data_IF_624588731286
#
_entry.id   IF_624588731286
#
_cell.length_a   1.000
_cell.length_b   1.000
_cell.length_c   1.000
_cell.angle_alpha   90.00
_cell.angle_beta   90.00
_cell.angle_gamma   90.00
#
_symmetry.space_group_name_H-M   'P 1'
#
loop_
_entity.id
_entity.type
_entity.pdbx_description
1 polymer ?
#
# COMPACT_ATOMS: atom_id res chain seq x y z
N UNK A 1 1.36 32.68 -13.30
CA UNK A 1 2.43 32.98 -12.97
C UNK A 1 2.71 31.21 -12.24
N UNK A 2 3.18 30.57 -12.80
CA UNK A 2 3.45 29.14 -12.60
C UNK A 2 4.61 29.44 -11.80
N UNK A 3 4.66 29.23 -10.23
CA UNK A 3 5.65 28.86 -9.40
C UNK A 3 6.61 28.36 -9.48
N UNK A 4 7.65 27.46 -10.89
CA UNK A 4 8.77 27.01 -10.73
C UNK A 4 9.27 27.00 -9.18
N UNK A 5 9.13 26.19 -8.16
CA UNK A 5 9.73 26.02 -6.96
C UNK A 5 10.15 24.49 -7.73
N UNK A 6 11.15 23.89 -7.39
CA UNK A 6 11.89 22.93 -7.28
C UNK A 6 11.47 21.66 -6.48
N UNK A 7 10.87 20.57 -7.72
CA UNK A 7 9.78 20.03 -6.63
C UNK A 7 10.70 19.25 -5.76
N UNK A 8 10.36 19.29 -4.70
CA UNK A 8 10.81 18.64 -3.39
C UNK A 8 10.94 16.61 -3.97
N UNK A 9 12.19 16.36 -3.04
CA UNK A 9 12.70 14.87 -3.72
C UNK A 9 11.52 14.31 -2.38
N UNK A 10 10.59 13.74 -2.47
CA UNK A 10 9.92 13.35 -1.47
C UNK A 10 9.21 12.07 -2.26
N UNK A 11 9.41 10.73 -1.36
CA UNK A 11 8.61 9.16 -2.21
C UNK A 11 7.42 8.85 -0.71
N UNK A 12 6.69 8.27 -0.79
CA UNK A 12 5.94 7.33 0.27
C UNK A 12 6.32 5.72 0.03
N UNK A 13 5.52 5.45 1.44
CA UNK A 13 5.58 4.15 1.63
C UNK A 13 4.62 3.54 2.02
N UNK A 14 3.25 2.87 1.52
CA UNK A 14 2.77 2.40 1.67
C UNK A 14 2.61 0.97 2.61
N UNK A 15 3.60 0.88 3.97
CA UNK A 15 3.74 -0.24 4.78
C UNK A 15 2.10 -1.38 4.97
N UNK A 16 2.18 -1.96 4.91
CA UNK A 16 1.06 -2.81 5.08
C UNK A 16 1.81 -4.16 6.21
N UNK A 17 0.86 -4.03 6.94
CA UNK A 17 1.24 -5.04 8.10
C UNK A 17 0.05 -5.96 8.31
N UNK A 18 0.24 -7.18 8.88
CA UNK A 18 -0.64 -7.67 9.22
C UNK A 18 -1.43 -7.61 10.74
N UNK A 19 -1.65 -6.55 11.30
CA UNK A 19 -2.24 -6.16 12.61
C UNK A 19 -3.23 -5.10 12.22
N UNK A 20 -4.20 -5.04 12.96
CA UNK A 20 -5.26 -4.21 12.78
C UNK A 20 -6.16 -3.98 14.32
N UNK A 21 -5.77 -4.89 15.26
CA UNK A 21 -7.10 -5.24 15.97
C UNK A 21 -6.24 -4.61 17.49
N UNK A 22 -4.78 -4.77 17.10
CA UNK A 22 -4.05 -3.86 18.48
C UNK A 22 -3.44 -2.54 17.98
N UNK A 23 -4.60 -1.74 18.05
CA UNK A 23 -3.45 -0.61 18.11
C UNK A 23 -2.50 0.10 18.68
N UNK A 24 -1.83 -0.17 19.76
CA UNK A 24 -0.94 -0.08 20.29
C UNK A 24 0.32 -0.92 19.24
N UNK A 25 -0.03 -1.83 19.11
CA UNK A 25 1.09 -2.36 17.64
C UNK A 25 1.34 -1.15 16.70
N UNK A 26 0.12 -1.00 16.01
CA UNK A 26 0.00 -0.40 14.77
C UNK A 26 0.49 1.18 14.96
N UNK A 27 0.46 1.36 15.96
CA UNK A 27 0.74 2.86 16.53
C UNK A 27 2.36 2.99 16.81
N UNK A 28 3.13 1.65 17.69
CA UNK A 28 4.42 1.81 17.65
C UNK A 28 5.41 1.00 16.39
N UNK A 29 4.57 0.76 15.72
CA UNK A 29 5.60 0.74 14.26
C UNK A 29 5.32 2.16 13.55
N UNK A 30 4.06 2.65 13.90
CA UNK A 30 4.16 4.01 13.29
C UNK A 30 5.21 4.97 13.71
N UNK A 31 5.20 4.71 15.07
CA UNK A 31 5.76 5.46 15.61
C UNK A 31 7.71 5.41 15.85
N UNK A 32 8.32 4.00 15.57
CA UNK A 32 9.40 4.03 14.75
C UNK A 32 9.58 4.32 14.05
N UNK A 33 9.24 4.64 12.74
CA UNK A 33 9.10 5.71 11.42
C UNK A 33 9.54 6.68 11.56
N UNK A 34 10.27 7.49 13.08
CA UNK A 34 9.51 9.51 13.15
C UNK A 34 10.67 9.83 13.31
N UNK A 35 11.62 8.94 13.89
CA UNK A 35 12.69 9.45 14.88
C UNK A 35 14.21 8.62 15.00
N UNK A 36 14.90 9.40 13.83
CA UNK A 36 15.97 8.89 13.89
C UNK A 36 16.96 10.47 12.94
N UNK A 37 18.13 10.57 12.86
CA UNK A 37 18.58 11.85 12.65
C UNK A 37 18.47 11.63 10.96
N UNK A 38 17.80 13.09 10.56
CA UNK A 38 17.51 13.37 8.97
C UNK A 38 18.95 13.85 8.17
N UNK A 39 19.06 12.71 7.41
CA UNK A 39 20.04 13.07 6.16
C UNK A 39 19.58 14.77 5.25
N UNK A 40 18.56 14.62 5.19
CA UNK A 40 18.18 15.59 4.28
C UNK A 40 18.49 16.74 5.12
N UNK A 41 18.73 18.07 4.59
CA UNK A 41 18.74 19.63 5.09
C UNK A 41 17.58 20.18 4.72
N UNK A 42 16.27 19.64 3.95
CA UNK A 42 15.30 20.43 3.35
C UNK A 42 14.51 20.73 4.05
N UNK A 43 13.84 19.69 5.30
CA UNK A 43 13.07 19.72 6.08
C UNK A 43 13.27 19.68 7.14
N UNK A 44 12.45 19.79 8.38
CA UNK A 44 12.31 19.86 9.76
C UNK A 44 12.29 18.63 10.30
N UNK A 45 11.47 17.46 9.88
CA UNK A 45 11.71 16.48 10.11
C UNK A 45 12.09 14.91 9.12
N UNK A 46 12.72 13.77 9.77
CA UNK A 46 13.28 12.96 8.52
C UNK A 46 12.68 12.28 8.11
N UNK A 47 11.17 12.24 9.02
CA UNK A 47 10.40 11.67 8.25
C UNK A 47 8.14 11.85 8.37
N UNK A 48 7.60 11.55 8.10
CA UNK A 48 6.49 11.79 8.64
C UNK A 48 5.30 10.50 8.58
N UNK A 49 4.31 10.14 9.15
CA UNK A 49 3.44 9.24 9.21
C UNK A 49 2.23 10.07 8.93
N UNK A 50 1.74 9.95 7.24
CA UNK A 50 0.47 10.73 7.04
C UNK A 50 -0.98 10.48 7.32
N UNK A 51 -1.07 8.88 7.21
CA UNK A 51 -1.90 8.06 7.37
C UNK A 51 -1.83 6.85 8.23
N UNK A 52 -2.95 6.46 8.87
CA UNK A 52 -2.64 5.13 9.42
C UNK A 52 -4.43 4.49 9.10
N UNK A 53 -4.22 3.27 7.96
CA UNK A 53 -5.93 3.09 8.29
C UNK A 53 -5.39 1.29 8.27
N UNK A 54 -6.76 1.03 9.38
CA UNK A 54 -6.44 -0.36 10.26
C UNK A 54 -7.68 -0.49 9.74
N UNK A 55 -7.79 -1.74 9.37
CA UNK A 55 -9.10 -2.79 9.46
C UNK A 55 -9.70 -3.66 10.28
N UNK A 56 -10.55 -3.92 10.91
CA UNK A 56 -10.66 -4.62 12.26
C UNK A 56 -11.27 -5.74 11.25
N UNK A 57 -11.93 -6.08 10.58
CA UNK A 57 -12.47 -7.61 9.76
C UNK A 57 -11.33 -8.00 9.05
N UNK A 58 -10.33 -7.47 7.87
CA UNK A 58 -9.52 -7.59 7.42
C UNK A 58 -7.90 -8.29 8.52
N UNK A 59 -8.04 -7.65 9.10
CA UNK A 59 -6.99 -7.88 10.50
C UNK A 59 -5.61 -7.24 9.80
N UNK A 60 -5.65 -6.20 8.98
CA UNK A 60 -4.56 -5.30 8.35
C UNK A 60 -4.49 -3.90 8.33
N UNK A 61 -3.50 -3.20 9.11
CA UNK A 61 -3.06 -2.02 8.74
C UNK A 61 -2.64 -1.45 7.27
N UNK A 62 -2.47 -0.18 7.25
CA UNK A 62 -1.77 0.41 5.88
C UNK A 62 -1.31 1.92 6.42
N UNK A 63 0.00 2.00 6.33
CA UNK A 63 0.84 3.19 7.18
C UNK A 63 1.31 3.80 6.18
N UNK A 64 0.65 4.99 5.55
CA UNK A 64 1.52 5.80 5.02
C UNK A 64 2.73 6.59 5.58
N UNK A 65 3.59 6.45 5.16
CA UNK A 65 5.15 7.11 5.30
C UNK A 65 5.83 7.84 4.45
N UNK A 66 5.96 9.24 4.35
CA UNK A 66 6.49 9.73 3.49
C UNK A 66 7.61 10.36 4.01
N UNK A 67 8.57 10.53 3.24
CA UNK A 67 10.27 11.22 3.54
C UNK A 67 10.92 10.98 2.51
N UNK A 68 11.66 12.38 2.69
CA UNK A 68 12.94 12.44 1.62
C UNK A 68 13.59 11.22 1.37
N UNK A 69 14.55 11.02 -0.12
CA UNK A 69 14.56 10.36 -0.45
C UNK A 69 15.80 9.48 0.47
N UNK A 70 16.56 10.49 0.86
CA UNK A 70 17.93 9.58 1.82
C UNK A 70 16.99 9.28 2.63
N UNK A 71 16.29 9.53 3.67
CA UNK A 71 15.67 8.91 4.46
C UNK A 71 14.67 7.94 4.45
N UNK A 72 13.89 7.67 3.67
CA UNK A 72 12.60 7.16 3.33
C UNK A 72 13.46 5.27 4.02
N UNK A 73 14.41 4.50 3.51
CA UNK A 73 14.68 3.25 3.45
C UNK A 73 15.33 3.17 5.34
N UNK A 74 15.52 4.33 6.04
CA UNK A 74 15.74 4.04 7.20
C UNK A 74 14.51 4.48 8.19
N UNK A 75 13.52 5.23 7.60
CA UNK A 75 12.12 5.59 8.80
C UNK A 75 11.59 4.12 8.31
N UNK A 76 11.38 3.37 6.95
CA UNK A 76 10.58 2.21 6.87
C UNK A 76 11.47 0.71 7.40
N UNK A 77 12.45 0.96 7.55
CA UNK A 77 13.12 -0.20 8.52
C UNK A 77 13.34 -0.33 9.78
N UNK A 78 13.06 1.62 10.71
CA UNK A 78 12.81 0.79 11.35
C UNK A 78 11.22 0.55 12.19
N UNK A 79 10.45 0.67 11.32
CA UNK A 79 8.84 0.44 11.41
C UNK A 79 9.22 -1.20 11.47
N UNK A 80 9.47 -1.81 9.95
CA UNK A 80 9.26 -3.49 10.05
C UNK A 80 10.25 -3.61 11.41
N UNK A 81 11.42 -3.22 11.82
CA UNK A 81 12.06 -4.04 12.95
C UNK A 81 10.77 -4.04 14.27
N UNK A 82 10.25 -3.00 14.67
CA UNK A 82 9.17 -3.06 15.19
C UNK A 82 7.91 -4.29 15.07
N UNK A 83 8.02 -4.18 13.85
CA UNK A 83 6.27 -4.74 12.97
C UNK A 83 6.89 -6.46 13.68
N UNK A 84 8.32 -6.61 12.92
CA UNK A 84 8.57 -8.14 13.04
C UNK A 84 8.52 -8.66 14.41
N UNK A 85 9.21 -7.53 15.23
CA UNK A 85 9.65 -7.99 16.81
C UNK A 85 7.72 -8.49 17.53
N UNK A 86 6.63 -7.50 17.16
CA UNK A 86 5.41 -7.38 17.51
C UNK A 86 4.66 -8.25 16.85
N UNK A 87 4.74 -8.30 15.79
CA UNK A 87 3.60 -9.53 14.69
C UNK A 87 4.08 -10.89 14.70
N UNK A 88 3.16 -12.03 15.13
CA UNK A 88 3.27 -13.71 14.97
C UNK A 88 2.58 -13.80 13.77
N UNK A 89 2.53 -13.87 12.71
CA UNK A 89 1.44 -14.32 11.33
C UNK A 89 1.17 -15.56 11.74
N UNK A 90 1.83 -16.81 12.62
CA UNK A 90 1.05 -18.03 12.76
C UNK A 90 -0.21 -17.86 13.90
N UNK A 91 -0.17 -16.65 14.62
CA UNK A 91 -1.13 -16.29 15.32
C UNK A 91 -2.13 -15.38 14.35
N UNK A 92 -2.35 -14.85 13.47
CA UNK A 92 -3.09 -14.07 12.68
C UNK A 92 -4.09 -14.91 12.48
N UNK A 93 -5.19 -13.59 12.71
CA UNK A 93 -6.67 -14.27 11.21
C UNK A 93 -6.83 -13.00 11.14
N UNK A 94 -7.43 -13.19 9.88
CA UNK A 94 -8.22 -11.98 9.15
C UNK A 94 -8.75 -12.15 8.17
N UNK A 95 -9.94 -11.50 7.65
CA UNK A 95 -10.82 -11.45 5.93
C UNK A 95 -9.83 -11.53 4.98
N UNK A 96 -8.41 -10.54 4.98
CA UNK A 96 -7.96 -10.55 3.92
C UNK A 96 -6.52 -10.92 3.37
N UNK A 97 -6.21 -11.60 2.34
CA UNK A 97 -5.54 -12.92 2.21
C UNK A 97 -4.09 -11.63 2.40
N UNK A 98 -2.84 -12.53 2.76
CA UNK A 98 -1.66 -12.06 3.64
C UNK A 98 -0.66 -13.09 3.41
N UNK A 99 0.68 -12.58 2.84
CA UNK A 99 1.92 -13.54 3.24
C UNK A 99 2.81 -13.29 4.23
N UNK A 100 3.21 -11.91 4.82
CA UNK A 100 3.80 -11.57 5.59
C UNK A 100 3.37 -11.03 6.95
N UNK A 101 4.09 -11.07 8.30
CA UNK A 101 3.75 -10.34 8.96
C UNK A 101 3.49 -8.93 9.00
N UNK A 102 4.89 -8.65 8.26
CA UNK A 102 5.33 -7.35 7.14
C UNK A 102 4.88 -7.89 5.84
N UNK A 103 3.42 -7.60 5.64
CA UNK A 103 3.12 -8.00 4.21
C UNK A 103 3.53 -7.44 3.01
N UNK A 104 3.55 -6.17 2.67
CA UNK A 104 4.16 -4.98 1.47
C UNK A 104 4.66 -4.14 2.09
N UNK A 105 5.96 -4.09 1.58
CA UNK A 105 6.71 -2.34 1.48
C UNK A 105 6.71 -1.81 -0.05
N UNK A 106 5.99 -1.25 -0.89
CA UNK A 106 5.94 -0.56 -2.11
C UNK A 106 6.91 0.91 -1.83
N UNK A 107 7.81 1.16 -2.05
CA UNK A 107 8.00 2.39 -2.31
C UNK A 107 7.45 2.87 -3.50
N UNK A 108 6.79 3.90 -3.46
CA UNK A 108 6.10 4.75 -4.36
C UNK A 108 6.80 5.96 -4.89
N UNK A 109 7.00 6.45 -6.01
CA UNK A 109 7.03 7.56 -6.27
C UNK A 109 5.95 8.46 -5.91
N UNK A 110 5.94 9.75 -5.64
CA UNK A 110 4.81 10.56 -5.65
C UNK A 110 5.14 11.90 -6.25
N UNK A 111 6.44 12.41 -7.00
CA UNK A 111 7.03 13.37 -7.73
C UNK A 111 7.84 13.35 -9.41
N UNK A 112 7.90 13.72 -9.82
CA UNK A 112 8.00 13.36 -10.80
C UNK A 112 10.06 13.96 -10.84
N UNK A 113 10.54 14.24 -9.64
CA UNK A 113 11.55 14.63 -8.86
C UNK A 113 12.63 13.36 -8.83
N UNK A 114 11.84 12.06 -8.73
CA UNK A 114 11.71 10.75 -8.35
C UNK A 114 11.55 9.97 -9.26
N UNK A 115 12.47 8.76 -10.04
CA UNK A 115 12.99 7.72 -10.76
C UNK A 115 12.22 6.75 -9.91
N UNK A 116 10.71 5.87 -10.88
CA UNK A 116 10.74 4.54 -10.20
C UNK A 116 12.53 3.46 -9.71
N UNK A 117 13.29 3.69 -10.78
CA UNK A 117 14.66 2.54 -10.92
C UNK A 117 15.22 3.49 -9.65
N UNK A 118 15.25 4.81 -9.21
CA UNK A 118 15.89 4.79 -7.82
C UNK A 118 15.08 4.47 -6.64
N UNK A 119 13.83 4.32 -6.53
CA UNK A 119 12.92 4.18 -6.07
C UNK A 119 13.15 2.17 -5.89
N UNK A 120 13.38 1.70 -7.00
CA UNK A 120 13.44 0.42 -6.85
C UNK A 120 14.88 0.05 -6.50
N UNK A 121 15.73 1.20 -6.65
CA UNK A 121 17.63 0.42 -5.64
C UNK A 121 17.04 0.72 -4.58
N UNK A 122 16.06 1.73 -3.26
CA UNK A 122 16.07 1.88 -2.20
C UNK A 122 14.90 0.88 -1.70
N UNK A 123 13.92 0.45 -2.50
CA UNK A 123 13.71 -1.15 -2.14
C UNK A 123 14.41 -2.49 -2.03
N UNK A 124 14.82 -2.10 -3.23
CA UNK A 124 16.30 -3.37 -3.46
C UNK A 124 17.27 -3.53 -1.77
N UNK A 125 17.77 -2.46 -1.28
CA UNK A 125 18.95 -1.91 -0.40
C UNK A 125 17.89 -2.23 0.74
N UNK A 126 16.44 -1.49 0.82
CA UNK A 126 15.74 -2.13 2.43
C UNK A 126 15.55 -3.36 2.44
N UNK A 127 15.27 -4.43 1.85
CA UNK A 127 15.25 -5.66 1.46
C UNK A 127 16.27 -6.44 2.11
N UNK A 128 17.56 -5.73 1.47
CA UNK A 128 18.78 -6.65 1.48
C UNK A 128 19.18 -6.37 3.32
N UNK A 129 18.53 -5.05 3.82
CA UNK A 129 19.16 -4.31 5.21
C UNK A 129 18.05 -5.37 5.82
N UNK A 130 17.09 -5.13 5.96
CA UNK A 130 15.95 -6.15 6.26
C UNK A 130 16.79 -7.69 6.90
N UNK A 131 16.54 -8.40 5.65
CA UNK A 131 17.60 -9.67 6.03
C UNK A 131 18.71 -10.05 6.78
N UNK A 132 19.15 -9.11 6.55
CA UNK A 132 20.96 -8.53 7.13
C UNK A 132 20.90 -8.43 8.67
N UNK A 133 19.24 -8.14 8.92
CA UNK A 133 19.39 -7.19 10.73
C UNK A 133 17.96 -7.79 11.36
N UNK A 134 17.54 -8.80 10.53
CA UNK A 134 16.14 -9.65 11.66
C UNK A 134 16.21 -11.07 10.42
N UNK A 135 16.67 -11.79 11.27
CA UNK A 135 17.09 -12.95 11.32
C UNK A 135 15.70 -14.04 11.04
N UNK A 136 15.91 -14.97 9.99
CA UNK A 136 14.59 -15.79 9.90
C UNK A 136 13.49 -15.12 8.85
N UNK A 137 14.48 -13.89 8.82
CA UNK A 137 13.05 -13.13 7.56
C UNK A 137 13.37 -13.26 6.04
N UNK A 138 12.41 -12.92 5.45
CA UNK A 138 12.19 -13.92 4.08
C UNK A 138 11.87 -12.87 3.09
N UNK A 139 12.25 -12.38 1.73
CA UNK A 139 11.22 -11.20 0.96
C UNK A 139 11.80 -11.64 0.01
N UNK A 140 10.38 -11.38 -0.81
CA UNK A 140 10.48 -11.42 -2.93
C UNK A 140 10.46 -10.21 -3.16
N UNK A 141 11.07 -9.61 -4.34
CA UNK A 141 11.18 -8.32 -4.50
C UNK A 141 9.87 -8.72 -6.08
N UNK A 142 9.16 -7.21 -6.16
CA UNK A 142 8.43 -6.95 -6.94
C UNK A 142 8.75 -5.36 -7.98
N UNK A 143 8.10 -5.15 -9.48
CA UNK A 143 8.41 -4.17 -9.36
C UNK A 143 9.61 -3.12 -9.92
N UNK A 144 10.10 -2.50 -9.33
CA UNK A 144 11.59 -1.74 -10.30
C UNK A 144 12.51 -2.31 -9.30
N UNK A 145 12.42 -2.78 -8.23
CA UNK A 145 13.48 -4.11 -7.63
C UNK A 145 13.02 -5.18 -7.99
N UNK A 146 12.79 -5.73 -8.67
CA UNK A 146 12.90 -6.75 -9.61
C UNK A 146 13.54 -6.83 -10.96
N UNK A 147 14.57 -6.76 -10.79
CA UNK A 147 15.83 -6.60 -11.96
C UNK A 147 16.01 -8.47 -12.55
N UNK A 148 16.31 -8.35 -13.84
CA UNK A 148 16.09 -7.05 -14.93
C UNK A 148 14.63 -7.37 -15.36
N UNK A 149 13.40 -8.36 -14.86
CA UNK A 149 12.29 -8.21 -15.35
C UNK A 149 11.11 -7.15 -15.12
N UNK A 150 11.41 -6.59 -13.79
CA UNK A 150 10.61 -5.20 -13.59
C UNK A 150 8.88 -6.21 -13.77
N UNK A 151 9.23 -7.55 -12.37
CA UNK A 151 7.50 -7.79 -12.78
C UNK A 151 6.82 -7.64 -11.79
N UNK A 152 5.74 -6.90 -11.99
CA UNK A 152 4.59 -6.15 -11.25
C UNK A 152 4.09 -7.04 -9.86
N UNK A 153 3.77 -6.71 -8.83
CA UNK A 153 3.21 -7.12 -7.46
C UNK A 153 2.44 -8.69 -7.91
N UNK A 154 1.51 -8.61 -8.63
CA UNK A 154 0.09 -9.51 -9.16
C UNK A 154 1.09 -10.43 -9.74
N UNK A 155 2.03 -10.70 -10.48
CA UNK A 155 2.81 -11.55 -11.55
C UNK A 155 3.92 -12.03 -10.26
N UNK A 156 4.65 -11.33 -9.31
CA UNK A 156 5.32 -12.02 -8.52
C UNK A 156 4.47 -12.35 -7.17
N UNK A 157 3.44 -12.13 -7.19
CA UNK A 157 2.80 -13.00 -6.13
C UNK A 157 2.32 -14.44 -6.45
N UNK A 158 2.12 -14.65 -7.96
CA UNK A 158 2.10 -16.06 -8.83
C UNK A 158 3.11 -16.57 -8.62
N UNK A 159 4.12 -16.02 -9.15
CA UNK A 159 5.50 -16.91 -8.78
C UNK A 159 6.00 -17.38 -7.96
N UNK A 160 5.25 -16.64 -6.40
CA UNK A 160 5.90 -16.86 -4.81
C UNK A 160 4.83 -17.77 -4.10
N UNK A 161 3.78 -18.30 -5.10
CA UNK A 161 3.03 -18.70 -5.01
C UNK A 161 1.79 -18.35 -3.30
N UNK A 162 1.65 -16.64 -3.32
CA UNK A 162 1.18 -16.38 -2.73
C UNK A 162 0.08 -16.19 -2.00
N UNK A 163 -1.20 -16.94 -3.09
CA UNK A 163 -2.25 -16.86 -3.09
C UNK A 163 -2.64 -18.69 -2.70
N UNK A 164 -1.45 -19.35 -2.06
CA UNK A 164 -1.46 -20.88 -2.12
C UNK A 164 -2.07 -20.86 -0.08
N UNK A 165 -3.29 -20.81 0.25
CA UNK A 165 -3.65 -21.22 2.05
C UNK A 165 -4.10 -19.82 1.91
N UNK A 166 -5.60 -19.87 2.82
CA UNK A 166 -6.24 -18.93 3.24
C UNK A 166 -6.20 -19.27 4.70
N UNK A 167 -6.09 -20.43 5.23
CA UNK A 167 -6.06 -20.88 6.50
C UNK A 167 -4.84 -21.60 7.14
N UNK A 168 -4.32 -23.04 5.99
CA UNK A 168 -3.65 -22.99 6.44
C UNK A 168 -1.81 -22.95 5.03
N UNK A 169 -1.21 -22.05 5.66
CA UNK A 169 -0.07 -21.78 4.32
C UNK A 169 0.79 -22.58 4.35
N UNK A 170 1.34 -23.05 3.58
CA UNK A 170 2.42 -24.36 3.10
C UNK A 170 3.70 -23.70 3.09
N UNK A 171 4.86 -22.75 4.08
CA UNK A 171 5.47 -22.13 3.81
C UNK A 171 6.90 -22.42 2.92
N UNK A 172 6.98 -24.14 2.82
CA UNK A 172 7.68 -24.82 2.16
C UNK A 172 7.58 -24.47 0.57
N UNK A 173 6.12 -23.96 0.59
CA UNK A 173 5.75 -23.64 -1.54
C UNK A 173 6.71 -22.57 -1.55
N UNK A 174 6.25 -21.75 -0.57
CA UNK A 174 6.17 -20.14 -0.85
C UNK A 174 7.97 -19.58 -1.35
N UNK A 175 7.93 -19.11 -2.54
CA UNK A 175 8.99 -18.61 -2.82
C UNK A 175 9.67 -17.49 -2.37
N UNK A 176 11.10 -17.07 -3.10
CA UNK A 176 11.52 -16.00 -2.00
C UNK A 176 12.96 -15.56 -2.49
N UNK A 177 13.53 -14.30 -2.87
CA UNK A 177 14.48 -14.09 -3.44
C UNK A 177 15.64 -13.45 -2.46
N UNK A 178 15.33 -12.97 -1.11
CA UNK A 178 16.17 -12.55 -0.53
C UNK A 178 16.05 -13.30 0.84
N UNK A 179 16.99 -13.55 1.92
CA UNK A 179 17.01 -14.18 3.35
C UNK A 179 17.00 -15.21 3.50
N UNK A 180 16.10 -15.93 4.83
CA UNK A 180 15.85 -16.93 5.04
C UNK A 180 14.72 -17.74 4.36
N UNK A 181 14.58 -19.67 4.29
CA UNK A 181 13.18 -19.59 3.96
C UNK A 181 12.09 -19.12 4.84
N UNK A 182 10.81 -18.73 4.11
CA UNK A 182 9.75 -18.00 4.85
C UNK A 182 9.76 -19.19 6.00
N UNK A 183 9.38 -18.47 7.45
CA UNK A 183 8.78 -19.19 8.50
C UNK A 183 7.13 -18.77 8.79
N UNK A 184 6.25 -19.63 9.31
CA UNK A 184 5.44 -19.00 10.05
C UNK A 184 5.58 -18.14 10.71
N UNK A 185 6.80 -17.70 11.49
CA UNK A 185 6.18 -16.35 12.73
C UNK A 185 6.35 -15.18 11.55
N UNK A 186 6.72 -14.97 10.50
CA UNK A 186 7.31 -14.11 9.18
C UNK A 186 6.29 -14.14 8.49
N UNK A 187 6.34 -14.84 7.57
CA UNK A 187 5.81 -15.66 6.95
C UNK A 187 7.21 -15.01 5.42
N UNK A 188 6.51 -14.30 4.41
CA UNK A 188 7.20 -13.74 2.98
C UNK A 188 6.88 -12.33 2.98
N UNK A 189 8.21 -11.18 2.86
CA UNK A 189 7.42 -9.56 2.66
C UNK A 189 8.01 -9.43 1.16
N UNK A 190 6.67 -8.79 0.65
CA UNK A 190 6.84 -8.20 -0.56
C UNK A 190 7.99 -6.98 -0.30
N UNK A 191 8.77 -7.17 -0.73
CA UNK A 191 9.62 -5.43 -1.03
C UNK A 191 9.41 -4.71 -2.49
N UNK A 192 9.47 -3.89 -3.10
CA UNK A 192 9.17 -3.48 -4.34
C UNK A 192 9.11 -1.69 -4.52
N UNK A 193 9.27 -1.49 -5.84
CA UNK A 193 8.97 0.41 -6.14
C UNK A 193 7.86 -0.02 -7.59
N UNK A 194 7.46 0.69 -7.62
CA UNK A 194 5.70 0.93 -8.46
C UNK A 194 5.30 1.98 -8.23
N UNK A 195 4.29 2.78 -9.20
CA UNK A 195 3.87 3.80 -9.23
C UNK A 195 2.78 3.69 -8.04
N UNK A 196 2.49 5.26 -7.20
CA UNK A 196 1.59 5.19 -6.55
C UNK A 196 0.39 4.62 -6.51
N UNK A 197 -0.58 3.76 -5.86
CA UNK A 197 -1.32 2.94 -5.55
C UNK A 197 -2.82 3.89 -4.67
N UNK A 198 -3.91 4.31 -5.42
CA UNK A 198 -4.73 4.95 -4.40
C UNK A 198 -5.83 3.99 -4.34
N UNK A 199 -6.56 4.13 -3.03
CA UNK A 199 -7.64 2.85 -2.55
C UNK A 199 -8.85 3.43 -2.87
N UNK A 200 -9.93 3.20 -3.39
CA UNK A 200 -11.02 3.43 -3.53
C UNK A 200 -12.22 2.28 -3.28
N UNK A 201 -12.65 2.24 -2.02
CA UNK A 201 -13.82 1.35 -1.63
C UNK A 201 -15.05 1.60 -1.94
N UNK A 202 -16.01 0.67 -2.80
CA UNK A 202 -17.35 1.57 -2.84
C UNK A 202 -18.56 0.50 -2.53
N UNK A 203 -18.91 0.88 -1.17
CA UNK A 203 -20.72 -0.11 -0.83
C UNK A 203 -21.66 0.33 -1.56
N UNK A 204 -21.87 -1.27 -1.65
CA UNK A 204 -23.55 -1.20 -2.62
C UNK A 204 -24.40 -2.06 -0.80
N UNK A 205 -25.67 -1.07 -1.17
CA UNK A 205 -26.70 -0.86 -0.12
C UNK A 205 -27.53 -2.45 -0.60
N UNK A 206 -26.74 -3.68 -0.10
CA UNK A 206 -27.13 -5.17 -0.08
C UNK A 206 -26.13 -6.04 1.01
N UNK A 207 -26.79 -7.05 1.08
CA UNK A 207 -25.74 -8.54 0.95
C UNK A 207 -25.63 -9.50 0.15
N UNK A 208 -25.73 -8.80 -1.07
CA UNK A 208 -25.61 -10.44 -2.14
C UNK A 208 -24.16 -9.77 -2.48
N UNK A 209 -23.29 -11.08 -2.40
CA UNK A 209 -21.84 -10.80 -2.53
C UNK A 209 -21.59 -11.51 -3.69
N UNK A 210 -22.68 -12.05 -4.59
CA UNK A 210 -22.68 -12.41 -5.82
C UNK A 210 -22.63 -11.60 -6.86
N UNK A 211 -23.58 -10.59 -6.62
CA UNK A 211 -23.59 -9.31 -7.10
C UNK A 211 -22.41 -8.43 -7.29
N UNK A 212 -22.00 -7.89 -5.88
CA UNK A 212 -20.85 -7.47 -5.68
C UNK A 212 -19.32 -8.16 -6.63
N UNK A 213 -19.02 -9.46 -6.52
CA UNK A 213 -18.53 -10.56 -7.56
C UNK A 213 -18.48 -9.25 -8.79
N UNK A 214 -19.52 -9.86 -9.70
CA UNK A 214 -20.18 -9.50 -10.75
C UNK A 214 -19.57 -7.51 -11.14
N UNK A 215 -20.27 -6.60 -10.11
CA UNK A 215 -19.81 -5.39 -10.12
C UNK A 215 -18.24 -5.69 -10.38
N UNK A 216 -17.35 -6.37 -9.32
CA UNK A 216 -16.31 -6.07 -9.17
C UNK A 216 -15.34 -6.60 -10.54
N UNK A 217 -15.79 -7.83 -11.39
CA UNK A 217 -15.24 -8.53 -12.26
C UNK A 217 -15.43 -7.11 -13.58
N UNK A 218 -16.89 -6.45 -13.78
CA UNK A 218 -16.68 -5.78 -14.67
C UNK A 218 -16.52 -4.14 -14.57
N UNK A 219 -15.92 -3.86 -13.37
CA UNK A 219 -14.58 -2.59 -13.86
C UNK A 219 -13.39 -2.40 -13.66
N UNK A 220 -12.75 -4.11 -13.46
CA UNK A 220 -11.93 -4.42 -13.79
C UNK A 220 -10.98 -3.77 -14.98
N UNK A 221 -10.39 -2.93 -14.80
CA UNK A 221 -9.18 -2.71 -16.47
C UNK A 221 -8.81 -4.19 -17.47
N UNK A 222 -8.76 -5.10 -16.66
CA UNK A 222 -8.65 -6.33 -17.39
C UNK A 222 -9.78 -6.71 -18.25
N UNK A 223 -10.59 -6.07 -17.98
CA UNK A 223 -12.41 -6.40 -18.68
C UNK A 223 -12.50 -5.90 -19.62
N UNK A 224 -13.24 -6.08 -20.78
CA UNK A 224 -13.49 -5.39 -22.33
C UNK A 224 -14.50 -3.67 -21.27
N UNK A 225 -14.42 -2.84 -21.65
CA UNK A 225 -15.43 -1.46 -21.04
C UNK A 225 -15.16 -1.65 -19.23
N UNK A 226 -13.77 -2.28 -18.69
CA UNK A 226 -13.73 -1.88 -17.18
C UNK A 226 -12.91 -0.88 -17.33
N UNK A 227 -12.28 -0.01 -16.32
CA UNK A 227 -11.52 0.78 -16.22
C UNK A 227 -10.66 1.34 -16.10
N UNK A 228 -9.83 1.93 -16.51
CA UNK A 228 -8.33 1.80 -16.58
C UNK A 228 -7.39 1.61 -15.24
N UNK A 229 -7.07 1.01 -15.25
CA UNK A 229 -5.77 0.79 -13.87
C UNK A 229 -6.91 0.42 -12.45
N UNK A 230 -7.78 0.09 -13.12
CA UNK A 230 -8.48 -0.32 -11.56
C UNK A 230 -8.56 -1.77 -11.48
N UNK A 231 -7.92 -2.49 -10.11
CA UNK A 231 -8.54 -3.65 -9.72
C UNK A 231 -8.79 -3.77 -8.28
N UNK A 232 -9.75 -4.78 -8.47
CA UNK A 232 -11.06 -4.70 -7.40
C UNK A 232 -11.12 -5.84 -7.28
N UNK A 233 -11.65 -5.82 -5.95
CA UNK A 233 -12.29 -7.22 -5.11
C UNK A 233 -13.65 -7.14 -4.56
N UNK A 234 -14.74 -8.00 -3.99
CA UNK A 234 -15.95 -7.80 -3.05
C UNK A 234 -15.62 -8.73 -2.03
N UNK A 235 -15.74 -7.80 -1.11
CA UNK A 235 -15.64 -8.35 0.41
C UNK A 235 -17.35 -8.13 1.19
N UNK A 236 -17.64 -8.85 2.40
CA UNK A 236 -18.71 -8.76 2.91
C UNK A 236 -18.00 -7.95 4.07
N UNK A 237 -19.20 -6.76 4.07
CA UNK A 237 -18.13 -5.72 5.06
C UNK A 237 -19.28 -5.14 5.88
N UNK A 238 -19.00 -4.58 7.19
CA UNK A 238 -20.29 -3.69 8.05
C UNK A 238 -21.98 -4.45 7.64
N UNK A 239 -22.14 -5.62 7.32
CA UNK A 239 -23.55 -5.93 6.90
C UNK A 239 -24.04 -5.76 5.22
N UNK A 240 -22.87 -5.43 4.89
CA UNK A 240 -23.30 -4.85 3.67
C UNK A 240 -22.04 -5.58 2.37
N UNK A 241 -22.19 -5.18 1.22
CA UNK A 241 -20.90 -5.54 0.31
C UNK A 241 -20.17 -4.49 -0.23
N UNK A 242 -19.17 -4.58 0.13
CA UNK A 242 -17.89 -3.54 -0.41
C UNK A 242 -16.95 -4.00 -1.60
N UNK A 243 -16.79 -3.24 -2.55
CA UNK A 243 -16.06 -3.53 -4.00
C UNK A 243 -14.77 -2.38 -3.36
N UNK A 244 -13.76 -3.13 -2.93
CA UNK A 244 -12.73 -2.44 -2.96
C UNK A 244 -11.84 -2.65 -4.58
N UNK A 245 -11.15 -1.31 -4.26
CA UNK A 245 -10.78 -1.16 -5.95
C UNK A 245 -8.90 -0.37 -5.61
N UNK A 246 -8.32 -1.09 -6.39
CA UNK A 246 -6.57 -0.57 -5.90
C UNK A 246 -6.81 0.24 -7.43
N UNK A 247 -6.16 1.27 -7.47
CA UNK A 247 -6.03 2.09 -8.80
C UNK A 247 -4.40 2.48 -9.08
N UNK A 248 -4.13 1.52 -9.92
CA UNK A 248 -2.71 1.93 -10.46
C UNK A 248 -2.59 2.63 -11.37
N UNK A 249 -1.74 3.18 -11.80
CA UNK A 249 -1.15 4.25 -12.64
C UNK A 249 -1.33 3.65 -14.06
N UNK A 250 -1.75 4.51 -15.32
CA UNK A 250 -1.91 3.79 -16.93
C UNK A 250 -0.73 3.86 -16.95
N UNK A 251 0.34 2.47 -17.75
CA UNK A 251 0.90 2.44 -18.85
C UNK A 251 1.84 3.70 -19.32
N UNK A 252 0.53 4.76 -19.55
CA UNK A 252 1.25 5.58 -20.64
C UNK A 252 1.38 7.19 -19.32
N UNK A 253 2.36 7.58 -19.55
CA UNK A 253 2.63 9.11 -18.64
C UNK A 253 2.21 10.61 -19.53
N UNK A 254 1.07 11.67 -19.01
CA UNK A 254 1.02 12.40 -19.30
C UNK A 254 2.43 13.06 -20.21
N UNK A 255 2.27 14.23 -20.87
CA UNK A 255 3.42 14.90 -21.80
C UNK A 255 4.27 15.52 -20.86
N UNK A 256 4.04 15.83 -19.55
CA UNK A 256 4.61 16.37 -18.36
C UNK A 256 5.67 15.07 -17.44
N UNK A 257 5.05 13.55 -18.09
CA UNK A 257 5.64 12.95 -17.57
C UNK A 257 4.59 12.89 -15.74
N UNK A 258 3.45 12.89 -15.67
CA UNK A 258 3.06 12.25 -14.46
C UNK A 258 2.17 11.21 -14.86
N UNK A 259 2.32 10.49 -13.97
CA UNK A 259 1.36 9.25 -14.14
C UNK A 259 -0.12 9.38 -14.11
N UNK A 260 -0.83 8.82 -14.65
CA UNK A 260 -2.28 9.06 -15.09
C UNK A 260 -3.01 8.30 -14.05
N UNK A 261 -4.33 8.45 -13.68
CA UNK A 261 -4.97 7.42 -12.85
C UNK A 261 -6.67 7.62 -13.16
N UNK A 262 -7.30 6.67 -13.21
CA UNK A 262 -8.70 6.69 -12.73
C UNK A 262 -9.22 7.80 -11.80
N UNK A 263 -10.07 8.44 -11.69
CA UNK A 263 -10.68 8.59 -10.25
C UNK A 263 -11.41 8.49 -9.76
N UNK A 264 -11.49 8.42 -8.12
CA UNK A 264 -12.82 7.76 -7.24
C UNK A 264 -13.94 8.06 -7.84
N UNK A 265 -14.62 8.97 -8.66
CA UNK A 265 -15.55 9.47 -9.12
C UNK A 265 -16.23 8.79 -10.12
N UNK A 266 -14.91 8.23 -10.82
CA UNK A 266 -15.53 7.95 -12.10
C UNK A 266 -15.81 6.20 -12.07
N UNK A 267 -14.73 5.57 -10.57
CA UNK A 267 -15.53 4.15 -9.89
C UNK A 267 -16.45 4.36 -9.38
N UNK A 268 -17.17 5.55 -8.27
CA UNK A 268 -17.82 5.44 -7.77
C UNK A 268 -19.29 5.35 -9.20
N UNK A 269 -19.49 6.39 -10.19
CA UNK A 269 -20.61 6.38 -11.16
C UNK A 269 -20.74 5.46 -11.62
N UNK A 270 -19.37 3.80 -11.93
CA UNK A 270 -19.57 3.47 -12.40
C UNK A 270 -20.05 1.78 -11.89
N UNK A 271 -19.90 2.31 -10.28
CA UNK A 271 -20.18 0.92 -9.72
C UNK A 271 -21.93 1.74 -9.54
N UNK A 272 -21.65 2.70 -9.46
CA UNK A 272 -23.49 3.46 -8.94
C UNK A 272 -24.30 2.78 -10.36
N UNK A 273 -24.16 2.41 -11.46
CA UNK A 273 -24.68 2.00 -12.53
C UNK A 273 -24.90 0.80 -12.98
N UNK A 274 -24.10 -0.15 -12.80
CA UNK A 274 -24.38 -1.73 -12.56
C UNK A 274 -25.03 -1.84 -11.68
N UNK A 275 -24.93 -1.17 -10.26
CA UNK A 275 -25.84 -1.54 -9.29
C UNK A 275 -27.39 -1.32 -9.47
N UNK A 276 -27.73 0.31 -10.30
CA UNK A 276 -29.15 0.51 -10.10
C UNK A 276 -30.09 -0.68 -11.36
N UNK A 277 -29.20 -1.07 -12.69
CA UNK A 277 -29.79 -2.30 -13.31
C UNK A 277 -30.14 -3.17 -12.29
N UNK A 278 -29.94 -3.62 -10.71
CA UNK A 278 -30.50 -4.74 -10.36
C UNK A 278 -30.91 -4.20 -8.84
N UNK A 279 -31.48 -2.59 -9.25
CA UNK A 279 -32.35 -1.71 -7.92
C UNK A 279 -31.55 -1.41 -6.97
N UNK A 280 -30.43 -1.85 -6.80
CA UNK A 280 -29.31 -1.75 -5.92
C UNK A 280 -29.38 -0.49 -5.69
N UNK A 281 -28.48 0.34 -4.61
CA UNK A 281 -28.27 1.82 -4.39
C UNK A 281 -26.81 1.30 -3.90
N UNK A 282 -26.26 2.77 -3.97
CA UNK A 282 -25.13 3.27 -3.60
C UNK A 282 -25.08 3.28 -1.77
N UNK A 283 -23.99 2.48 -1.00
CA UNK A 283 -24.33 3.21 0.23
C UNK A 283 -23.45 4.60 0.60
N UNK A 284 -21.89 4.19 0.07
CA UNK A 284 -21.14 5.23 0.06
C UNK A 284 -20.39 4.52 -0.87
N UNK A 285 -18.87 5.93 -1.11
CA UNK A 285 -17.26 6.02 -1.37
C UNK A 285 -16.65 6.46 -0.53
N UNK A 286 -15.43 5.28 -0.14
CA UNK A 286 -14.24 5.61 0.47
C UNK A 286 -13.05 5.81 0.11
N UNK A 287 -12.12 6.88 0.31
CA UNK A 287 -10.89 7.06 -0.27
C UNK A 287 -9.89 6.13 0.55
N UNK A 288 -9.56 5.35 0.51
CA UNK A 288 -8.44 4.81 1.55
C UNK A 288 -7.04 5.35 1.83
N UNK A 289 -6.91 6.48 2.26
CA UNK A 289 -5.47 7.46 1.79
C UNK A 289 -5.35 8.67 1.63
N UNK A 290 -4.76 8.45 0.28
CA UNK A 290 -4.36 10.25 -0.41
C UNK A 290 -4.75 9.40 -1.89
N UNK A 291 -4.71 10.01 -2.98
CA UNK A 291 -4.38 10.70 -4.39
C UNK A 291 -2.38 10.85 -3.88
N UNK A 292 -2.33 10.35 -4.96
CA UNK A 292 -1.11 11.01 -5.33
C UNK A 292 -0.14 12.11 -5.17
N UNK A 293 -1.37 13.33 -5.71
CA UNK A 293 -1.15 14.69 -5.54
C UNK A 293 -0.92 15.23 -4.06
N UNK A 294 -2.55 14.34 -3.69
CA UNK A 294 -2.75 14.60 -2.28
C UNK A 294 -1.28 14.68 -1.12
N UNK A 295 -1.03 13.26 -1.38
CA UNK A 295 -0.07 12.36 -0.29
C UNK A 295 1.44 13.35 -0.80
N UNK A 296 1.77 13.72 -1.57
CA UNK A 296 2.71 15.11 -2.12
C UNK A 296 2.32 16.04 -1.28
N UNK A 297 1.56 16.56 -1.36
CA UNK A 297 1.46 18.20 -0.88
C UNK A 297 1.27 17.67 0.52
N UNK A 298 0.81 16.75 1.16
CA UNK A 298 0.76 16.60 2.68
C UNK A 298 2.32 16.22 3.22
N UNK A 299 2.57 15.26 2.37
CA UNK A 299 4.21 15.24 2.57
C UNK A 299 5.13 16.62 3.00
N UNK A 300 4.75 17.16 1.71
CA UNK A 300 5.87 18.25 2.06
C UNK A 300 5.44 19.36 3.06
N UNK A 301 4.24 19.29 3.37
CA UNK A 301 3.71 20.42 3.85
C UNK A 301 3.94 19.67 5.50
N UNK A 302 4.11 18.43 5.90
CA UNK A 302 4.35 17.77 7.40
C UNK A 302 5.61 17.83 7.48
N UNK A 303 6.62 17.71 6.67
CA UNK A 303 7.72 17.82 6.77
C UNK A 303 8.60 19.33 6.55
N UNK A 304 8.07 20.07 5.83
CA UNK A 304 8.00 21.81 6.54
C UNK A 304 7.67 21.96 7.94
N UNK A 305 6.93 21.55 8.39
CA UNK A 305 6.29 22.19 9.24
C UNK A 305 6.73 21.32 10.81
N UNK A 306 7.44 20.50 10.30
CA UNK A 306 8.29 19.52 11.57
C UNK A 306 6.94 18.53 12.19
N UNK A 307 6.03 18.01 11.28
CA UNK A 307 5.19 17.34 11.74
C UNK A 307 5.00 15.82 11.53
N UNK A 308 5.47 15.30 11.87
CA UNK A 308 6.45 14.04 11.99
C UNK A 308 5.06 13.32 12.20
N UNK A 309 3.88 13.62 13.35
CA UNK A 309 3.12 12.95 13.40
C UNK A 309 1.45 13.23 12.76
N UNK A 310 1.30 13.50 11.27
CA UNK A 310 0.47 14.10 10.84
C UNK A 310 -1.30 13.22 10.82
N UNK A 311 -1.06 11.76 10.99
CA UNK A 311 -1.58 11.15 11.23
C UNK A 311 -2.90 11.19 12.59
N UNK A 312 -2.24 11.65 13.63
CA UNK A 312 -2.63 11.67 15.10
C UNK A 312 -3.61 13.23 14.59
N UNK A 313 -3.66 13.99 13.67
CA UNK A 313 -4.59 15.19 13.65
C UNK A 313 -5.28 15.17 12.13
N UNK A 314 -5.50 13.86 11.70
CA UNK A 314 -6.26 13.49 10.33
C UNK A 314 -8.23 13.57 10.83
N UNK A 315 -8.05 14.51 10.84
CA UNK A 315 -9.83 14.54 11.53
C UNK A 315 -10.76 13.56 10.20
N UNK A 316 -10.47 13.76 8.81
CA UNK A 316 -10.13 12.96 8.01
C UNK A 316 -9.65 11.20 8.24
N UNK A 317 -10.14 10.58 8.80
CA UNK A 317 -10.15 9.29 8.78
C UNK A 317 -10.74 8.83 7.95
N UNK A 318 -10.18 8.81 6.44
CA UNK A 318 -10.94 8.28 5.84
C UNK A 318 -10.59 6.93 5.61
N UNK A 319 -11.46 6.08 6.40
CA UNK A 319 -11.63 4.52 7.01
C UNK A 319 -11.74 4.32 5.54
#
# INVERSE_FOLDING_TARGET
>A
MGSNSPAFRVVACLLNISEARNKGIVESVANAALNFPSKSKSFKCSSTVLNIFSDYDYNRSVITIAAPVENIEESVFRACQVAYKEINLGKHKGGHPRLGSVDLIPIHTITTSVSLAECGEIALNLGKRIVGNVKETSVFLFGHADQPLVRGLVERRKAVNWYQGAHDMDFSRVGWDLGSPPSQRYGCTGVGAIPYITNCNVTIDCQDLQLGKEIAKAIRATTPGGLAGVQSMAFEHEGRVEIACNVEASKELSSEGNFQYTHPEEIENRVKEIAAKKNVKLYGTKLVGFTPDEAYRRAVNALCEDNATAWKCSTEYRM
#
